data_IF_406332337853
#
_entry.id   IF_406332337853
#
_cell.length_a   1.000
_cell.length_b   1.000
_cell.length_c   1.000
_cell.angle_alpha   90.00
_cell.angle_beta   90.00
_cell.angle_gamma   90.00
#
_symmetry.space_group_name_H-M   'P 1'
#
loop_
_entity.id
_entity.type
_entity.pdbx_description
1 polymer ?
#
# COMPACT_ATOMS: atom_id res chain seq x y z
N UNK A 1 24.06 9.60 0.57
CA UNK A 1 23.93 9.77 -1.07
C UNK A 1 22.84 10.35 -1.22
N UNK A 2 22.52 11.31 -1.45
CA UNK A 2 20.89 11.86 -1.58
C UNK A 2 20.46 11.80 -2.46
N UNK A 3 19.07 11.86 -2.26
CA UNK A 3 17.46 11.49 -2.83
C UNK A 3 17.75 12.01 -4.31
N UNK A 4 18.42 12.77 -4.87
CA UNK A 4 18.78 13.49 -5.89
C UNK A 4 19.15 12.60 -7.05
N UNK A 5 20.22 11.91 -6.74
CA UNK A 5 20.78 10.62 -7.70
C UNK A 5 19.79 10.01 -7.98
N UNK A 6 18.89 9.64 -7.64
CA UNK A 6 18.08 8.33 -8.14
C UNK A 6 17.42 8.55 -9.72
N UNK A 7 17.18 9.88 -9.69
CA UNK A 7 15.80 10.64 -10.73
C UNK A 7 17.19 10.45 -12.17
N UNK A 8 18.36 9.97 -12.45
CA UNK A 8 19.14 9.71 -13.31
C UNK A 8 19.46 8.64 -13.59
N UNK A 9 18.63 7.07 -13.40
CA UNK A 9 19.38 6.14 -14.01
C UNK A 9 18.35 5.49 -14.99
N UNK A 10 16.85 6.15 -15.25
CA UNK A 10 16.26 5.42 -16.55
C UNK A 10 15.72 4.16 -15.88
N UNK A 11 16.04 3.16 -14.75
CA UNK A 11 15.33 1.94 -14.34
C UNK A 11 13.89 2.22 -13.98
N UNK A 12 12.79 1.53 -13.93
CA UNK A 12 11.94 1.52 -13.56
C UNK A 12 11.55 1.33 -11.98
N UNK A 13 10.78 1.82 -11.14
CA UNK A 13 10.60 0.82 -10.00
C UNK A 13 10.25 -0.67 -10.25
N UNK A 14 9.76 -1.03 -10.86
CA UNK A 14 9.65 -2.80 -11.09
C UNK A 14 10.31 -3.22 -11.40
N UNK A 15 11.36 -2.65 -12.10
CA UNK A 15 13.51 -3.23 -12.18
C UNK A 15 13.60 -2.97 -11.01
N UNK A 16 13.93 -2.33 -10.80
CA UNK A 16 14.69 -2.42 -9.06
C UNK A 16 14.05 -3.14 -8.26
N UNK A 17 12.69 -3.52 -8.07
CA UNK A 17 12.24 -4.02 -7.05
C UNK A 17 12.22 -5.64 -7.72
N UNK A 18 12.31 -6.02 -8.77
CA UNK A 18 12.56 -7.44 -9.34
C UNK A 18 14.13 -7.91 -9.12
N UNK A 19 14.30 -6.78 -9.25
CA UNK A 19 16.58 -7.32 -9.34
C UNK A 19 16.93 -7.21 -7.64
N UNK A 20 16.42 -6.60 -6.94
CA UNK A 20 16.83 -6.66 -5.70
C UNK A 20 15.79 -7.64 -4.42
N UNK A 21 14.37 -8.27 -4.98
CA UNK A 21 14.20 -9.08 -4.58
C UNK A 21 14.42 -10.42 -5.36
N UNK A 22 15.01 -10.82 -6.07
CA UNK A 22 15.95 -11.90 -6.41
C UNK A 22 16.91 -11.85 -5.87
N UNK A 23 18.15 -11.15 -5.90
CA UNK A 23 19.23 -10.64 -4.62
C UNK A 23 19.12 -10.81 -3.64
N UNK A 24 17.38 -11.13 -3.10
CA UNK A 24 16.87 -11.24 -1.51
C UNK A 24 16.51 -13.06 -1.31
N UNK A 25 16.12 -13.55 -2.32
CA UNK A 25 15.69 -14.89 -2.18
C UNK A 25 16.91 -15.46 -2.34
N UNK A 26 18.30 -15.44 -3.21
CA UNK A 26 19.32 -15.69 -3.00
C UNK A 26 20.44 -15.93 -2.15
N UNK A 27 20.18 -15.13 -0.98
CA UNK A 27 20.79 -14.61 -0.08
C UNK A 27 20.74 -16.06 1.27
N UNK A 28 21.48 -16.60 1.35
CA UNK A 28 21.96 -18.04 2.26
C UNK A 28 21.01 -17.43 3.66
N UNK A 29 20.35 -16.96 3.98
CA UNK A 29 19.56 -16.41 5.27
C UNK A 29 19.09 -17.24 6.76
N UNK A 30 20.10 -18.56 6.65
CA UNK A 30 20.62 -19.18 7.87
C UNK A 30 20.27 -18.71 9.43
N UNK A 31 19.08 -18.62 9.47
CA UNK A 31 19.33 -18.44 11.39
C UNK A 31 18.47 -16.91 11.29
N UNK A 32 17.65 -16.49 10.15
CA UNK A 32 17.14 -14.88 10.35
C UNK A 32 16.17 -14.73 9.71
N UNK A 33 15.03 -15.41 9.97
CA UNK A 33 13.84 -15.08 9.29
C UNK A 33 13.19 -13.50 8.99
N UNK A 34 13.85 -13.06 10.40
CA UNK A 34 12.91 -11.64 11.03
C UNK A 34 13.29 -10.41 10.21
N UNK A 35 14.75 -10.70 9.74
CA UNK A 35 15.42 -10.01 8.74
C UNK A 35 15.00 -10.16 7.37
N UNK A 36 14.92 -11.16 6.79
CA UNK A 36 13.93 -11.46 5.55
C UNK A 36 12.66 -10.84 5.13
N UNK A 37 12.18 -11.09 6.10
CA UNK A 37 10.64 -10.40 6.18
C UNK A 37 10.88 -8.73 6.17
N UNK A 38 11.49 -8.46 6.96
CA UNK A 38 11.80 -6.66 7.41
C UNK A 38 12.34 -6.30 5.70
N UNK A 39 13.51 -6.98 5.52
CA UNK A 39 14.02 -6.77 3.70
C UNK A 39 13.34 -6.77 2.58
N UNK A 40 11.89 -7.55 2.97
CA UNK A 40 11.26 -7.96 1.75
C UNK A 40 10.05 -6.49 1.94
N UNK A 41 9.02 -6.03 2.86
CA UNK A 41 8.82 -5.30 3.28
C UNK A 41 9.38 -4.02 2.61
N UNK A 42 10.83 -3.73 3.16
CA UNK A 42 10.96 -2.93 2.86
C UNK A 42 11.48 -2.46 1.11
N UNK A 43 11.60 -3.07 0.44
CA UNK A 43 11.42 -3.21 -0.95
C UNK A 43 10.29 -3.16 -1.77
N UNK A 44 9.39 -3.63 -0.74
CA UNK A 44 7.88 -3.66 -1.20
C UNK A 44 7.25 -2.20 -1.11
N UNK A 45 7.34 -1.25 0.28
CA UNK A 45 7.23 -0.21 0.65
C UNK A 45 8.09 0.92 -0.16
N UNK A 46 9.28 0.54 -1.05
CA UNK A 46 10.42 1.57 -1.92
C UNK A 46 9.56 1.27 -3.10
N UNK A 47 9.06 0.28 -3.50
CA UNK A 47 8.25 0.30 -4.69
C UNK A 47 7.18 1.41 -4.70
N UNK A 48 6.37 1.36 -4.07
CA UNK A 48 5.10 1.95 -3.83
C UNK A 48 5.25 3.41 -3.84
N UNK A 49 6.25 3.81 -2.93
CA UNK A 49 6.48 5.29 -2.65
C UNK A 49 7.21 6.12 -3.83
N UNK A 50 7.93 5.12 -4.57
CA UNK A 50 8.62 5.52 -5.79
C UNK A 50 7.43 5.70 -7.03
N UNK A 51 6.81 4.72 -7.37
CA UNK A 51 5.86 4.79 -8.04
C UNK A 51 4.84 5.29 -7.34
N UNK A 52 4.19 5.81 -6.50
CA UNK A 52 3.34 7.22 -6.33
C UNK A 52 4.32 8.95 -6.53
N UNK A 53 5.36 8.74 -6.19
CA UNK A 53 6.23 9.78 -6.56
C UNK A 53 6.45 10.55 -8.10
N UNK A 54 6.49 8.99 -9.16
CA UNK A 54 7.15 9.31 -10.32
C UNK A 54 5.52 8.84 -11.39
N UNK A 55 4.39 8.81 -10.54
CA UNK A 55 3.10 8.71 -10.84
C UNK A 55 2.56 9.82 -12.38
N UNK A 56 2.16 9.56 -13.12
CA UNK A 56 1.55 10.20 -14.24
C UNK A 56 0.52 10.29 -14.28
N UNK A 57 -0.70 9.68 -13.39
CA UNK A 57 -1.45 9.54 -13.30
C UNK A 57 -2.14 10.69 -11.72
N UNK A 58 -1.34 9.90 -11.21
CA UNK A 58 -1.33 11.31 -9.54
C UNK A 58 -1.69 12.84 -10.17
N UNK A 59 -0.68 13.18 -10.50
CA UNK A 59 -0.65 14.82 -10.82
C UNK A 59 -1.95 15.47 -11.71
N UNK A 60 -2.41 14.51 -12.61
CA UNK A 60 -3.68 14.37 -13.82
C UNK A 60 -5.24 14.67 -12.68
N UNK A 61 -4.75 13.33 -11.66
CA UNK A 61 -5.99 13.36 -10.51
C UNK A 61 -6.64 14.49 -9.79
N UNK A 62 -5.10 16.01 -9.90
CA UNK A 62 -5.14 16.90 -8.66
C UNK A 62 -5.95 16.43 -7.60
N UNK A 63 -4.26 15.95 -6.56
CA UNK A 63 -4.49 15.64 -5.48
C UNK A 63 -5.01 16.62 -4.49
N UNK A 64 -5.00 18.05 -4.52
CA UNK A 64 -6.27 18.37 -3.49
C UNK A 64 -7.41 18.98 -3.97
N UNK A 65 -7.85 18.23 -4.78
CA UNK A 65 -9.15 17.26 -5.01
C UNK A 65 -9.85 16.37 -4.62
N UNK A 66 -8.76 15.19 -5.30
CA UNK A 66 -9.13 13.99 -4.62
C UNK A 66 -7.84 13.13 -4.00
N UNK A 67 -7.21 13.26 -2.34
CA UNK A 67 -6.43 13.14 -1.95
C UNK A 67 -6.47 11.79 -1.97
N UNK A 68 -5.56 11.37 -1.93
CA UNK A 68 -5.61 9.98 -1.65
C UNK A 68 -4.37 9.41 -0.84
N UNK A 69 -4.64 8.11 -0.38
CA UNK A 69 -3.07 7.24 0.51
C UNK A 69 -3.06 6.02 -0.49
N UNK A 70 -1.88 5.21 0.15
CA UNK A 70 -2.04 3.99 -0.63
C UNK A 70 -1.07 3.09 0.63
N UNK A 71 -2.17 2.21 1.56
CA UNK A 71 -1.98 1.75 2.36
C UNK A 71 -1.56 0.09 2.50
N UNK A 72 -0.90 -0.91 3.26
CA UNK A 72 -0.60 -2.16 3.56
C UNK A 72 -1.55 -2.78 4.18
N UNK A 73 -2.19 -3.92 4.02
CA UNK A 73 -2.90 -4.21 5.10
C UNK A 73 -2.22 -5.70 5.26
N UNK A 74 -3.14 -6.79 6.39
CA UNK A 74 -2.89 -8.08 6.51
C UNK A 74 -1.18 -8.22 6.88
N UNK A 75 -1.09 -9.45 6.32
CA UNK A 75 0.73 -9.78 6.44
C UNK A 75 1.90 -8.70 6.18
N UNK A 76 1.38 -7.67 5.08
CA UNK A 76 2.08 -6.52 4.43
C UNK A 76 1.88 -5.64 5.90
N UNK A 77 0.74 -5.03 6.04
CA UNK A 77 0.77 -4.44 7.11
C UNK A 77 1.17 -4.72 8.79
N UNK A 78 1.68 -5.59 9.06
CA UNK A 78 2.16 -6.14 10.10
C UNK A 78 4.02 -6.38 9.14
N UNK A 79 4.16 -6.61 8.20
CA UNK A 79 5.63 -6.22 8.08
C UNK A 79 6.02 -7.84 7.99
N UNK A 80 5.09 -8.73 8.00
CA UNK A 80 5.38 -10.02 7.97
C UNK A 80 5.12 -10.77 6.70
N UNK A 81 5.73 -9.86 5.26
CA UNK A 81 5.53 -10.58 4.00
C UNK A 81 6.76 -10.95 3.74
N UNK A 82 6.56 -12.79 3.30
CA UNK A 82 7.09 -13.60 2.22
C UNK A 82 7.09 -13.32 0.94
N UNK A 83 8.05 -13.74 0.38
CA UNK A 83 8.44 -13.84 -0.87
C UNK A 83 6.80 -14.32 -2.10
N UNK A 84 6.56 -15.13 -1.63
CA UNK A 84 5.21 -15.71 -2.43
C UNK A 84 3.74 -15.57 -1.65
N UNK A 85 3.94 -14.06 -0.98
CA UNK A 85 2.50 -13.88 -0.27
C UNK A 85 1.87 -12.68 -1.13
N UNK A 86 0.49 -12.73 -1.19
CA UNK A 86 -0.03 -11.71 -1.92
C UNK A 86 0.56 -10.20 -1.47
N UNK A 87 0.36 -9.22 -1.81
CA UNK A 87 0.10 -7.89 -1.34
C UNK A 87 -0.72 -7.24 -1.21
N UNK A 88 -1.11 -7.10 0.05
CA UNK A 88 -2.57 -6.27 0.05
C UNK A 88 -2.70 -4.90 0.48
N UNK A 89 -2.85 -4.54 0.01
CA UNK A 89 -3.43 -2.87 -0.63
C UNK A 89 -4.95 -2.13 -0.20
N UNK A 90 -4.71 -0.82 0.35
CA UNK A 90 -6.01 -0.23 0.38
C UNK A 90 -5.45 0.71 -0.54
N UNK A 91 -6.13 1.24 -1.36
CA UNK A 91 -5.74 3.10 -2.22
C UNK A 91 -6.85 3.77 -1.69
N UNK A 92 -7.07 4.18 -0.71
CA UNK A 92 -7.66 5.46 -0.17
C UNK A 92 -7.68 6.43 -0.47
N UNK A 93 -9.33 6.76 -0.93
CA UNK A 93 -9.68 8.29 -0.91
C UNK A 93 -10.35 9.19 -0.14
N UNK A 94 -10.62 10.91 0.74
CA UNK A 94 -10.95 11.16 0.89
C UNK A 94 -12.61 10.95 0.80
N UNK A 95 -13.02 11.45 -0.72
CA UNK A 95 -14.11 11.61 -1.03
C UNK A 95 -14.82 10.44 -2.31
N UNK A 96 -15.70 11.04 -3.35
CA UNK A 96 -15.87 10.14 -4.64
C UNK A 96 -14.42 9.56 -4.93
N UNK A 97 -14.37 8.48 -5.51
CA UNK A 97 -13.49 7.61 -5.89
C UNK A 97 -13.46 8.20 -7.49
N UNK A 98 -12.81 9.02 -8.22
CA UNK A 98 -12.08 9.72 -9.13
C UNK A 98 -12.60 8.57 -10.49
N UNK A 99 -12.96 8.56 -11.79
CA UNK A 99 -12.85 8.03 -12.46
C UNK A 99 -11.19 7.05 -13.05
N UNK A 100 -10.36 8.51 -13.25
CA UNK A 100 -9.02 8.36 -13.04
C UNK A 100 -8.17 7.23 -12.37
N UNK A 101 -9.16 6.72 -10.87
CA UNK A 101 -8.39 6.16 -10.46
C UNK A 101 -7.74 4.94 -11.02
N UNK A 102 -8.75 4.06 -11.64
CA UNK A 102 -8.25 2.85 -12.31
C UNK A 102 -7.04 3.17 -13.10
N UNK A 103 -6.72 4.09 -13.79
CA UNK A 103 -5.27 4.59 -14.43
C UNK A 103 -4.37 4.39 -13.38
N UNK A 104 -4.43 4.95 -12.04
CA UNK A 104 -3.69 4.75 -10.93
C UNK A 104 -3.55 3.52 -10.70
N UNK A 105 -4.14 2.45 -10.60
CA UNK A 105 -4.26 1.27 -9.66
C UNK A 105 -3.46 0.69 -10.96
N UNK A 106 -3.59 0.46 -12.47
CA UNK A 106 -2.91 0.08 -13.70
C UNK A 106 -1.81 0.55 -13.22
N UNK A 107 -0.89 1.61 -13.27
CA UNK A 107 0.29 2.47 -13.45
C UNK A 107 0.80 1.41 -11.95
N UNK A 108 0.27 1.24 -10.80
CA UNK A 108 0.83 1.17 -9.45
C UNK A 108 0.90 -0.58 -9.57
N UNK A 109 -0.40 -0.78 -10.30
CA UNK A 109 -0.18 -2.46 -9.45
C UNK A 109 -0.05 -3.86 -10.89
N UNK A 110 -0.25 -3.37 -12.24
CA UNK A 110 0.27 -4.57 -13.30
C UNK A 110 1.38 -4.49 -13.21
N UNK A 111 2.36 -3.58 -13.05
CA UNK A 111 3.84 -3.89 -13.39
C UNK A 111 4.28 -5.09 -11.89
N UNK A 112 3.51 -5.11 -11.14
CA UNK A 112 3.63 -6.11 -9.78
C UNK A 112 3.10 -7.52 -10.35
N UNK A 113 1.99 -7.67 -11.53
CA UNK A 113 1.81 -8.87 -11.78
C UNK A 113 2.72 -8.99 -12.66
N UNK A 114 2.57 -8.50 -13.59
CA UNK A 114 3.93 -8.83 -14.78
C UNK A 114 5.01 -9.57 -14.56
N UNK A 115 5.47 -9.03 -13.23
CA UNK A 115 6.67 -9.73 -12.32
C UNK A 115 6.66 -11.28 -11.40
N UNK A 116 5.03 -11.66 -11.78
CA UNK A 116 4.50 -12.75 -11.07
C UNK A 116 3.97 -12.58 -9.52
N UNK A 117 4.29 -10.98 -9.38
CA UNK A 117 3.43 -10.26 -7.34
C UNK A 117 2.32 -10.97 -7.33
N UNK A 118 1.83 -11.60 -6.88
CA UNK A 118 -0.11 -11.45 -6.71
C UNK A 118 -0.38 -9.88 -6.18
N UNK A 119 -1.02 -9.62 -6.19
CA UNK A 119 -1.82 -8.13 -5.68
C UNK A 119 -3.22 -8.42 -5.34
N UNK A 120 -4.03 -8.14 -3.99
CA UNK A 120 -4.88 -7.88 -3.56
C UNK A 120 -5.30 -6.36 -3.17
N UNK A 121 -6.19 -6.08 -3.84
CA UNK A 121 -6.28 -4.57 -3.78
C UNK A 121 -7.35 -4.18 -3.61
N UNK A 122 -8.04 -3.49 -2.74
CA UNK A 122 -8.92 -2.70 -2.64
C UNK A 122 -9.21 -0.82 -3.06
N UNK A 123 -10.17 -0.23 -3.53
CA UNK A 123 -9.85 0.77 -3.70
C UNK A 123 -11.19 1.63 -3.40
N UNK A 124 -11.09 2.43 -2.26
CA UNK A 124 -12.56 2.54 -0.99
C UNK A 124 -12.41 4.45 -0.62
N UNK A 125 -13.70 4.99 -0.16
CA UNK A 125 -13.93 6.59 0.17
C UNK A 125 -13.53 6.18 1.54
N UNK A 126 -13.51 7.34 2.37
CA UNK A 126 -12.85 7.12 4.08
C UNK A 126 -14.67 6.28 4.43
N UNK A 127 -15.34 7.19 4.17
CA UNK A 127 -17.06 6.74 4.18
C UNK A 127 -17.40 5.52 3.71
N UNK A 128 -16.87 4.89 3.19
CA UNK A 128 -16.94 3.33 2.43
C UNK A 128 -16.32 2.31 3.40
N UNK A 129 -15.04 2.66 3.91
CA UNK A 129 -14.50 1.97 5.00
C UNK A 129 -15.64 2.10 6.51
N UNK A 130 -15.17 3.03 6.62
CA UNK A 130 -16.55 3.21 7.96
C UNK A 130 -18.03 2.82 8.23
N UNK A 131 -18.47 3.24 6.97
CA UNK A 131 -19.82 2.34 6.48
C UNK A 131 -19.59 0.64 6.88
N UNK A 132 -18.72 0.01 5.64
CA UNK A 132 -18.55 -1.14 5.78
C UNK A 132 -17.98 -1.67 7.08
N UNK A 133 -17.16 -0.93 7.86
CA UNK A 133 -16.69 -1.53 9.61
C UNK A 133 -17.87 -1.84 10.32
N UNK A 134 -18.51 -0.36 10.17
CA UNK A 134 -20.01 -0.57 11.11
C UNK A 134 -20.60 -2.23 10.46
N UNK A 135 -20.53 -2.77 9.41
CA UNK A 135 -21.89 -4.06 9.08
C UNK A 135 -20.86 -5.28 8.87
N UNK A 136 -19.70 -5.17 8.69
CA UNK A 136 -19.15 -6.76 8.65
C UNK A 136 -17.57 -7.02 9.44
N UNK A 137 -17.86 -7.61 10.50
CA UNK A 137 -16.51 -7.89 10.57
C UNK A 137 -15.17 -7.86 9.90
N UNK A 138 -15.67 -9.08 8.97
CA UNK A 138 -14.57 -9.62 7.74
C UNK A 138 -13.99 -8.13 6.81
N UNK A 139 -14.36 -7.19 6.90
CA UNK A 139 -14.06 -6.09 6.29
C UNK A 139 -13.35 -5.50 7.21
N UNK A 140 -13.47 -5.52 8.52
CA UNK A 140 -12.66 -4.53 8.95
C UNK A 140 -11.60 -5.44 10.04
N UNK A 141 -11.20 -6.67 9.81
CA UNK A 141 -10.10 -7.55 9.94
C UNK A 141 -9.03 -6.86 9.28
N UNK A 142 -9.07 -7.35 8.11
CA UNK A 142 -7.74 -6.39 7.44
C UNK A 142 -6.88 -4.87 7.73
N UNK A 143 -7.91 -4.19 8.36
CA UNK A 143 -8.05 -2.77 8.13
C UNK A 143 -7.07 -2.62 10.00
N UNK A 144 -6.80 -3.94 10.68
CA UNK A 144 -6.45 -3.85 12.15
C UNK A 144 -5.04 -3.70 11.80
N UNK A 145 -4.43 -4.71 10.75
CA UNK A 145 -2.90 -4.34 10.33
C UNK A 145 -2.76 -3.57 9.36
N UNK A 146 -3.73 -2.32 9.16
CA UNK A 146 -3.57 -0.98 8.14
C UNK A 146 -2.20 -0.41 9.07
N UNK A 147 -1.56 -0.19 7.73
CA UNK A 147 0.04 0.30 7.73
C UNK A 147 0.38 1.68 6.25
N UNK A 148 0.11 2.81 6.79
CA UNK A 148 0.19 3.51 5.96
C UNK A 148 2.05 3.29 5.24
N UNK A 149 1.76 3.40 3.86
CA UNK A 149 2.80 3.32 3.12
C UNK A 149 2.89 4.91 2.25
N UNK A 150 2.20 5.55 1.77
CA UNK A 150 2.96 6.94 1.21
C UNK A 150 1.39 7.53 0.70
N UNK A 151 1.45 8.98 0.53
CA UNK A 151 -0.15 9.57 -0.20
C UNK A 151 -0.12 10.56 0.56
N UNK A 152 -1.42 11.28 1.21
CA UNK A 152 -1.96 11.82 2.10
C UNK A 152 -2.01 11.63 3.73
N UNK A 153 -1.26 11.72 4.19
CA UNK A 153 -0.69 11.00 5.52
C UNK A 153 -2.02 10.93 6.45
N UNK A 154 -2.51 12.28 6.81
CA UNK A 154 -3.59 12.80 7.43
C UNK A 154 -5.08 12.16 6.97
N UNK A 155 -5.17 11.63 5.58
CA UNK A 155 -6.19 10.95 5.34
C UNK A 155 -6.17 9.40 6.20
N UNK A 156 -4.64 8.93 6.17
CA UNK A 156 -4.86 7.62 6.99
C UNK A 156 -5.21 7.90 8.63
N UNK A 157 -4.77 9.06 9.02
CA UNK A 157 -4.92 9.35 10.17
C UNK A 157 -6.44 9.21 10.76
N UNK A 158 -6.93 9.78 9.84
CA UNK A 158 -8.46 10.31 9.98
C UNK A 158 -9.14 8.87 9.75
N UNK A 159 -8.83 7.94 8.98
CA UNK A 159 -9.34 6.94 9.14
C UNK A 159 -9.52 6.39 10.32
N UNK A 160 -8.11 6.14 10.80
CA UNK A 160 -8.13 5.02 11.84
C UNK A 160 -8.82 5.34 13.11
N UNK A 161 -8.78 7.05 13.31
CA UNK A 161 -9.31 7.64 13.93
C UNK A 161 -10.90 7.22 14.53
N UNK A 162 -11.32 7.54 12.99
CA UNK A 162 -13.08 6.89 13.00
C UNK A 162 -13.54 5.35 12.99
N UNK A 163 -12.27 4.43 12.40
CA UNK A 163 -12.37 3.32 13.21
C UNK A 163 -12.23 2.81 14.21
N UNK A 164 -11.47 3.77 15.35
CA UNK A 164 -11.48 3.00 16.64
C UNK A 164 -12.47 3.85 17.14
N UNK A 165 -13.38 5.03 16.77
CA UNK A 165 -14.75 5.43 17.01
C UNK A 165 -15.92 4.50 16.83
N UNK A 166 -15.75 3.99 15.81
CA UNK A 166 -16.81 3.05 15.23
C UNK A 166 -17.41 1.99 15.92
N UNK A 167 -15.55 1.32 16.35
CA UNK A 167 -15.36 0.19 17.40
C UNK A 167 -16.06 0.58 18.82
N UNK A 168 -15.44 1.36 19.17
CA UNK A 168 -15.77 1.78 20.91
C UNK A 168 -17.41 1.38 21.13
N UNK A 169 -18.33 2.92 20.22
CA UNK A 169 -19.18 2.84 19.83
C UNK A 169 -20.19 1.67 20.11
N UNK A 170 -19.58 0.73 19.15
CA UNK A 170 -20.43 -0.41 19.31
C UNK A 170 -20.65 -1.03 20.57
N UNK A 171 -19.05 -1.44 21.23
CA UNK A 171 -19.34 -2.04 22.32
C UNK A 171 -19.78 -1.35 23.77
N UNK A 172 -20.38 0.12 23.41
CA UNK A 172 -21.12 0.48 24.44
C UNK A 172 -22.68 0.41 24.44
N UNK A 173 -23.15 -0.50 23.33
CA UNK A 173 -24.51 -0.62 23.43
C UNK A 173 -24.99 -2.66 23.77
#
# INVERSE_FOLDING_TARGET
>A
MTFANIRNQGISPSEILQQERARLAERNMSGDSLKFLSANTRLLDDYFRRSFEISLTGPVMDLVKNPYAIIALGGYGRKEQCLASDVDLLFLFRGEIPASADDLIREVIYPLWDMGIEVGHATRSVAECVTMAAKDFDLFTPLLDARFICGISPLFSGLMDQLENAVISKNAD
#
